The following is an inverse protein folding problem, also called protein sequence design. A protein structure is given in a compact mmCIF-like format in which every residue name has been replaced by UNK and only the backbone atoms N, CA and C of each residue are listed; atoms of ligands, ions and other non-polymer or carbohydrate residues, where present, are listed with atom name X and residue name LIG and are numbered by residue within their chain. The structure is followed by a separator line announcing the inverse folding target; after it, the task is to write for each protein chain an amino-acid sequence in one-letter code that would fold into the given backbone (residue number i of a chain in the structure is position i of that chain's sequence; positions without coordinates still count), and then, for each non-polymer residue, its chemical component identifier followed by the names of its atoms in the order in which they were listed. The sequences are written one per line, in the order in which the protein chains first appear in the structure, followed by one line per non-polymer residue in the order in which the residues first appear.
data_IF_513653981265
#
_entry.id   IF_513653981265
#
_cell.length_a   1.000
_cell.length_b   1.000
_cell.length_c   1.000
_cell.angle_alpha   90.00
_cell.angle_beta   90.00
_cell.angle_gamma   90.00
#
_symmetry.space_group_name_H-M   'P 1'
#
loop_
_entity.id
_entity.type
_entity.pdbx_description
1 polymer ?
#
# COMPACT_ATOMS: atom_id res chain seq x y z
N UNK A 1 38.58 -28.55 38.72
CA UNK A 1 38.70 -28.68 37.20
C UNK A 1 37.27 -27.41 37.49
N UNK A 2 37.44 -26.29 37.11
CA UNK A 2 38.56 -25.35 36.18
C UNK A 2 37.81 -24.90 35.24
N UNK A 3 37.27 -24.01 34.98
CA UNK A 3 36.90 -22.72 34.65
C UNK A 3 36.12 -22.80 32.89
N UNK A 4 35.66 -22.03 32.18
CA UNK A 4 35.41 -20.53 32.28
C UNK A 4 33.97 -19.87 32.04
N UNK A 5 33.86 -19.19 32.77
CA UNK A 5 32.66 -17.54 31.85
C UNK A 5 33.76 -17.15 31.45
N UNK A 6 33.36 -16.83 29.90
CA UNK A 6 33.93 -15.38 29.21
C UNK A 6 32.71 -14.90 28.60
N UNK A 7 32.31 -13.35 29.31
CA UNK A 7 31.69 -12.27 28.43
C UNK A 7 32.84 -11.36 27.86
N UNK A 8 32.20 -10.97 26.38
CA UNK A 8 33.22 -10.08 25.87
C UNK A 8 32.09 -8.47 25.47
N UNK A 9 32.70 -7.55 26.28
CA UNK A 9 32.63 -6.48 25.97
C UNK A 9 33.52 -6.05 24.58
N UNK A 10 33.13 -5.10 23.62
CA UNK A 10 33.72 -4.48 22.53
C UNK A 10 33.84 -3.48 22.96
N UNK A 11 34.80 -2.70 23.77
CA UNK A 11 35.45 -1.27 23.47
C UNK A 11 35.69 -0.38 22.24
N UNK A 12 35.67 0.34 21.18
CA UNK A 12 36.49 0.96 20.10
C UNK A 12 37.58 2.35 20.62
N UNK A 13 38.56 2.07 20.68
CA UNK A 13 39.47 3.11 20.85
C UNK A 13 39.37 4.38 20.29
N UNK A 14 39.30 5.47 20.89
CA UNK A 14 39.63 6.88 20.35
C UNK A 14 41.10 6.62 19.78
N UNK A 15 41.69 7.49 18.67
CA UNK A 15 42.87 7.82 18.35
C UNK A 15 42.64 9.14 17.58
N UNK A 16 43.46 10.37 18.28
CA UNK A 16 43.43 11.38 17.56
C UNK A 16 45.16 11.90 16.89
N UNK A 17 44.77 12.07 15.93
CA UNK A 17 46.35 12.54 15.13
C UNK A 17 45.99 14.07 14.81
N UNK A 18 47.00 14.55 15.18
CA UNK A 18 46.87 16.39 14.68
C UNK A 18 48.45 17.06 14.10
N UNK A 19 47.85 18.01 12.87
CA UNK A 19 48.69 18.66 12.81
C UNK A 19 48.72 18.90 11.10
N UNK A 20 48.13 20.08 10.33
CA UNK A 20 48.52 21.63 10.20
C UNK A 20 49.36 22.10 8.95
N UNK A 21 48.97 23.11 8.20
CA UNK A 21 47.75 24.07 7.65
C UNK A 21 47.96 24.08 6.11
N UNK A 22 46.68 24.53 5.55
CA UNK A 22 46.96 25.60 4.54
C UNK A 22 45.66 25.81 4.00
N UNK A 23 45.48 27.35 4.22
CA UNK A 23 44.54 27.98 4.18
C UNK A 23 44.07 28.51 2.65
N UNK A 24 42.97 27.79 1.87
CA UNK A 24 42.16 28.56 0.72
C UNK A 24 41.05 29.06 1.28
N UNK A 25 40.61 30.43 1.31
CA UNK A 25 39.41 30.86 1.72
C UNK A 25 38.61 30.72 -0.13
N UNK A 26 37.56 29.68 -0.42
CA UNK A 26 36.31 29.65 -0.91
C UNK A 26 35.04 30.29 -0.33
N UNK A 27 34.08 31.47 -0.39
CA UNK A 27 32.87 31.47 0.20
C UNK A 27 32.06 30.73 -0.72
N UNK A 28 31.59 29.68 0.33
CA UNK A 28 29.95 29.31 -0.08
C UNK A 28 29.72 28.60 0.67
N UNK A 29 29.89 29.01 2.42
CA UNK A 29 28.92 28.22 3.21
C UNK A 29 27.60 28.59 2.56
N UNK A 30 27.05 28.10 1.97
CA UNK A 30 25.80 28.00 1.66
C UNK A 30 25.46 27.23 2.93
N UNK A 31 24.57 28.48 4.63
CA UNK A 31 23.50 27.93 5.09
C UNK A 31 22.90 26.75 4.71
N UNK A 32 23.20 25.48 5.22
CA UNK A 32 22.58 24.07 5.08
C UNK A 32 22.11 24.16 6.15
N UNK A 33 20.49 24.72 6.62
CA UNK A 33 20.04 24.44 7.34
C UNK A 33 19.51 23.04 7.47
N UNK A 34 20.09 22.56 8.83
CA UNK A 34 19.92 21.24 8.45
C UNK A 34 18.25 20.88 8.71
N UNK A 35 17.59 20.02 7.59
CA UNK A 35 16.63 19.94 7.23
C UNK A 35 16.58 18.67 8.75
N UNK A 36 15.51 19.18 9.34
CA UNK A 36 15.54 18.21 10.60
C UNK A 36 14.68 17.33 9.69
N UNK A 37 15.59 15.89 9.76
CA UNK A 37 14.64 14.96 9.17
C UNK A 37 13.45 14.17 9.71
N UNK A 38 12.17 14.74 9.82
CA UNK A 38 11.44 14.10 10.84
C UNK A 38 11.40 12.90 10.41
N UNK A 39 11.71 11.99 11.62
CA UNK A 39 10.98 10.76 11.58
C UNK A 39 10.17 10.24 10.92
N UNK A 40 10.42 9.27 9.32
CA UNK A 40 9.47 9.21 8.70
C UNK A 40 8.70 7.46 9.18
N UNK A 41 7.35 7.64 9.36
CA UNK A 41 6.65 6.27 10.11
C UNK A 41 6.80 5.20 8.39
N UNK A 42 7.29 4.60 8.83
CA UNK A 42 7.35 2.99 7.92
C UNK A 42 5.96 2.40 7.87
N UNK A 43 5.15 2.03 6.56
CA UNK A 43 3.92 1.18 6.64
C UNK A 43 4.56 0.59 5.83
N UNK A 44 4.15 -0.95 6.14
CA UNK A 44 4.29 -2.43 4.84
C UNK A 44 2.93 -2.11 4.38
N UNK A 45 3.09 -2.25 2.93
CA UNK A 45 2.39 -3.15 2.11
C UNK A 45 2.66 -4.39 1.42
N UNK A 46 2.02 -5.67 2.19
CA UNK A 46 2.28 -6.94 1.42
C UNK A 46 1.76 -7.44 0.31
N UNK A 47 2.52 -8.01 -0.65
CA UNK A 47 1.65 -8.22 -2.09
C UNK A 47 0.17 -8.77 -1.94
N UNK A 48 -0.15 -8.59 -2.93
CA UNK A 48 -1.76 -8.74 -2.80
C UNK A 48 -1.94 -9.94 -3.24
N UNK A 49 -3.00 -10.84 -2.29
CA UNK A 49 -3.65 -12.37 -2.93
C UNK A 49 -4.42 -11.95 -4.50
N UNK A 50 -4.16 -12.40 -5.00
CA UNK A 50 -5.01 -12.65 -6.24
C UNK A 50 -5.25 -13.64 -7.07
N UNK A 51 -6.52 -14.04 -7.66
CA UNK A 51 -6.50 -15.00 -8.72
C UNK A 51 -5.32 -15.70 -9.34
N UNK A 52 -5.49 -17.22 -9.42
CA UNK A 52 -4.78 -17.40 -10.66
C UNK A 52 -4.52 -16.64 -11.76
N UNK A 53 -3.84 -16.22 -12.70
CA UNK A 53 -3.79 -15.77 -14.13
C UNK A 53 -3.75 -14.14 -13.94
N UNK A 54 -4.12 -13.79 -12.91
CA UNK A 54 -4.48 -12.03 -12.54
C UNK A 54 -2.94 -11.47 -11.82
N UNK A 55 -2.23 -12.12 -11.62
CA UNK A 55 -0.77 -11.24 -11.41
C UNK A 55 -0.73 -10.00 -11.18
N UNK A 56 -0.98 -9.49 -12.43
CA UNK A 56 -0.80 -7.64 -12.73
C UNK A 56 -1.47 -7.16 -12.11
N UNK A 57 -2.98 -7.51 -11.89
CA UNK A 57 -3.70 -6.65 -10.95
C UNK A 57 -3.29 -6.39 -9.23
N UNK A 58 -2.29 -7.68 -8.56
CA UNK A 58 -1.57 -7.83 -7.71
C UNK A 58 -0.64 -6.29 -7.75
N UNK A 59 -0.07 -6.73 -8.91
CA UNK A 59 1.28 -5.70 -8.32
C UNK A 59 0.56 -4.07 -8.92
N UNK A 60 -0.07 -4.04 -9.26
CA UNK A 60 -1.04 -2.24 -9.63
C UNK A 60 -1.49 -2.04 -8.61
N UNK A 61 -2.69 -3.33 -7.43
CA UNK A 61 -3.01 -2.95 -6.43
C UNK A 61 -1.83 -2.05 -5.34
N UNK A 62 -0.88 -2.97 -5.23
CA UNK A 62 -0.29 -2.63 -3.96
C UNK A 62 0.57 -1.27 -4.45
N UNK A 63 0.84 -0.75 -5.96
CA UNK A 63 1.15 0.56 -6.49
C UNK A 63 0.63 1.24 -6.00
N UNK A 64 -0.86 1.27 -6.00
CA UNK A 64 -2.14 1.93 -5.53
C UNK A 64 -2.10 2.38 -4.13
N UNK A 65 -2.24 1.35 -3.44
CA UNK A 65 -1.88 1.15 -1.56
C UNK A 65 -0.73 2.31 -1.71
N UNK A 66 0.37 1.69 -2.01
CA UNK A 66 1.61 2.64 -1.69
C UNK A 66 1.80 4.19 -2.17
N UNK A 67 1.31 3.97 -3.43
CA UNK A 67 1.22 5.51 -3.55
C UNK A 67 -0.01 6.69 -2.63
N UNK A 68 -0.37 5.60 -2.55
CA UNK A 68 -1.53 6.44 -1.33
C UNK A 68 -0.82 6.86 -0.50
N UNK A 69 -0.10 5.59 0.41
CA UNK A 69 0.08 6.21 1.69
C UNK A 69 1.54 7.30 1.41
N UNK A 70 2.48 7.23 0.23
CA UNK A 70 3.61 7.68 -0.08
C UNK A 70 2.97 9.56 -0.44
N UNK A 71 1.43 9.63 -0.82
CA UNK A 71 0.97 10.63 -0.66
C UNK A 71 1.07 11.74 0.64
N UNK A 72 0.49 10.67 1.94
CA UNK A 72 0.94 11.77 2.99
C UNK A 72 2.44 11.00 4.01
N UNK A 73 3.38 11.12 3.07
CA UNK A 73 4.96 11.13 3.05
C UNK A 73 5.17 9.90 4.51
N UNK A 74 4.42 8.67 4.67
CA UNK A 74 5.02 7.30 4.89
C UNK A 74 6.19 7.14 3.80
N UNK A 75 7.67 5.93 4.41
CA UNK A 75 8.32 5.15 4.18
C UNK A 75 6.93 4.07 3.99
N UNK A 76 7.19 3.29 2.60
CA UNK A 76 6.59 2.14 1.73
C UNK A 76 7.76 1.48 1.32
N UNK A 77 8.19 0.75 1.52
CA UNK A 77 9.32 -0.50 1.04
C UNK A 77 8.56 -0.86 -0.35
N UNK A 78 9.76 -1.24 -1.41
CA UNK A 78 9.35 -1.54 -2.90
C UNK A 78 8.85 -2.54 -3.54
N UNK A 79 7.92 -2.75 -4.03
CA UNK A 79 7.56 -4.52 -4.01
C UNK A 79 8.10 -5.43 -4.20
N UNK A 80 10.01 -5.05 -5.11
CA UNK A 80 10.71 -6.03 -5.15
C UNK A 80 11.66 -6.21 -3.38
N UNK A 81 11.58 -5.18 -3.16
CA UNK A 81 12.17 -5.39 -1.70
C UNK A 81 11.18 -6.48 -0.84
N UNK A 82 10.29 -6.24 -0.98
CA UNK A 82 9.23 -7.50 0.09
C UNK A 82 8.86 -8.57 -0.83
N UNK A 83 8.92 -8.42 -1.86
CA UNK A 83 8.78 -10.05 -2.54
C UNK A 83 10.10 -10.59 -2.58
N UNK A 84 11.50 -10.49 -2.33
CA UNK A 84 12.66 -10.71 -2.03
C UNK A 84 12.48 -11.37 -0.94
N UNK A 85 12.59 -10.58 0.24
CA UNK A 85 12.23 -11.00 1.86
C UNK A 85 11.81 -11.87 2.08
N UNK A 86 10.01 -12.32 1.69
CA UNK A 86 9.25 -13.06 1.49
C UNK A 86 9.63 -14.35 1.24
N UNK A 87 10.70 -14.21 -0.34
CA UNK A 87 10.84 -15.40 -0.70
C UNK A 87 12.09 -15.99 -0.03
N UNK A 88 13.08 -15.10 0.26
CA UNK A 88 14.18 -15.68 1.09
C UNK A 88 13.99 -16.05 2.85
N UNK A 89 12.70 -15.45 3.04
CA UNK A 89 12.41 -16.12 4.53
C UNK A 89 11.15 -17.44 3.98
N UNK A 90 10.65 -17.87 2.96
CA UNK A 90 9.94 -18.99 2.71
C UNK A 90 9.06 -18.56 2.85
N UNK A 91 7.83 -17.45 2.76
CA UNK A 91 7.25 -16.82 3.82
C UNK A 91 5.40 -16.61 2.51
N UNK A 92 4.48 -17.69 2.47
CA UNK A 92 3.87 -17.48 1.50
C UNK A 92 2.55 -16.60 2.08
N UNK A 93 1.65 -16.21 1.03
CA UNK A 93 1.00 -15.19 1.68
C UNK A 93 -0.58 -15.66 2.43
N UNK A 94 -0.55 -17.17 3.02
CA UNK A 94 -1.01 -18.21 3.54
C UNK A 94 -0.69 -17.66 5.36
N UNK A 95 0.49 -17.71 5.11
CA UNK A 95 1.37 -17.25 6.80
C UNK A 95 1.22 -15.97 7.19
N UNK A 96 0.77 -15.19 6.20
CA UNK A 96 0.78 -13.25 6.63
C UNK A 96 -0.06 -13.26 8.08
N UNK A 97 -1.02 -13.66 8.37
CA UNK A 97 -1.60 -13.72 9.44
C UNK A 97 -0.95 -14.26 10.65
N UNK A 98 -0.04 -15.19 10.65
CA UNK A 98 0.55 -15.82 11.65
C UNK A 98 1.96 -14.85 12.02
N UNK A 99 2.36 -14.57 10.85
CA UNK A 99 3.82 -13.21 10.27
C UNK A 99 3.80 -11.80 10.68
N UNK A 100 2.67 -11.30 10.80
CA UNK A 100 2.40 -9.78 10.87
C UNK A 100 2.95 -9.22 11.94
N UNK A 101 2.83 -9.44 12.93
CA UNK A 101 3.73 -9.14 14.19
C UNK A 101 5.40 -9.16 13.76
N UNK A 102 6.00 -10.15 13.27
CA UNK A 102 7.74 -10.07 13.22
C UNK A 102 7.95 -9.55 11.90
N UNK A 103 7.08 -9.14 11.29
CA UNK A 103 7.20 -8.58 9.89
C UNK A 103 7.32 -6.88 10.04
N UNK A 104 6.35 -6.32 11.18
CA UNK A 104 6.11 -5.44 11.47
C UNK A 104 7.42 -4.53 12.49
N UNK A 105 8.03 -5.75 13.54
CA UNK A 105 9.67 -5.51 13.94
C UNK A 105 10.54 -5.78 12.90
N UNK A 106 10.58 -6.66 12.07
CA UNK A 106 11.77 -6.27 10.96
C UNK A 106 11.76 -5.49 10.06
N UNK A 107 10.54 -4.50 9.62
CA UNK A 107 10.59 -3.30 8.84
C UNK A 107 10.51 -2.19 9.74
N UNK A 108 10.14 -1.68 10.95
CA UNK A 108 9.95 -1.57 12.03
C UNK A 108 8.90 -0.62 11.30
N UNK A 109 8.14 -1.12 11.18
CA UNK A 109 6.26 -0.45 10.49
C UNK A 109 5.30 -0.43 11.59
N UNK A 110 4.76 0.82 11.45
CA UNK A 110 3.69 0.87 12.06
C UNK A 110 2.31 0.01 12.18
N UNK A 111 2.09 0.04 11.02
CA UNK A 111 1.28 -0.80 10.09
C UNK A 111 1.61 -1.36 9.02
N UNK A 112 0.47 -2.58 8.87
CA UNK A 112 0.71 -3.32 7.73
C UNK A 112 -0.67 -3.49 6.70
N UNK A 113 -0.26 -3.07 5.54
CA UNK A 113 -1.47 -3.30 4.65
C UNK A 113 -1.39 -4.32 3.83
N UNK A 114 -2.55 -5.41 3.70
CA UNK A 114 -2.64 -6.64 3.26
C UNK A 114 -4.18 -6.00 2.13
N UNK A 115 -4.06 -6.77 1.26
CA UNK A 115 -5.18 -6.71 0.11
C UNK A 115 -5.37 -8.21 -0.32
N UNK A 116 -6.79 -8.69 -0.16
CA UNK A 116 -7.07 -10.15 -0.82
C UNK A 116 -8.69 -9.68 -1.79
N UNK A 117 -7.90 -9.97 -3.19
CA UNK A 117 -8.55 -9.79 -4.34
C UNK A 117 -9.57 -11.55 -4.91
N UNK A 118 -10.35 -11.41 -3.76
CA UNK A 118 -11.08 -12.76 -3.34
C UNK A 118 -11.74 -13.55 -5.28
N UNK A 119 -12.59 -12.28 -5.73
CA UNK A 119 -12.93 -12.61 -6.84
C UNK A 119 -12.47 -11.66 -8.04
N UNK A 120 -12.14 -11.92 -9.12
CA UNK A 120 -11.69 -11.08 -10.31
C UNK A 120 -12.62 -11.63 -12.14
N UNK A 121 -13.86 -11.26 -11.92
CA UNK A 121 -13.94 -11.25 -13.20
C UNK A 121 -14.08 -10.78 -14.21
N UNK A 122 -14.03 -10.30 -15.23
CA UNK A 122 -13.81 -9.22 -16.39
C UNK A 122 -14.48 -10.22 -17.98
N UNK A 123 -15.38 -9.72 -18.74
CA UNK A 123 -15.76 -10.45 -19.62
C UNK A 123 -16.08 -10.19 -20.82
N UNK A 124 -16.30 -10.03 -21.88
CA UNK A 124 -17.23 -9.11 -23.07
C UNK A 124 -18.50 -9.99 -22.93
N UNK A 125 -19.68 -9.22 -22.93
CA UNK A 125 -20.73 -9.94 -23.10
C UNK A 125 -21.33 -9.39 -24.25
N UNK A 126 -22.26 -10.20 -25.21
CA UNK A 126 -22.66 -9.93 -25.78
C UNK A 126 -24.42 -9.67 -25.83
N UNK A 127 -24.87 -8.18 -25.58
CA UNK A 127 -26.45 -8.33 -25.41
C UNK A 127 -27.12 -8.24 -26.68
N UNK A 128 -27.64 -9.23 -26.80
CA UNK A 128 -29.10 -9.19 -27.69
C UNK A 128 -29.50 -7.87 -27.46
N UNK A 129 -29.27 -6.67 -28.06
CA UNK A 129 -30.39 -5.54 -28.23
C UNK A 129 -31.43 -6.22 -29.34
N UNK A 130 -32.14 -5.82 -28.87
CA UNK A 130 -33.48 -6.00 -29.36
C UNK A 130 -34.39 -6.04 -31.16
N UNK A 131 -34.85 -6.44 -31.69
CA UNK A 131 -34.97 -6.76 -32.97
C UNK A 131 -35.38 -5.25 -33.35
N UNK A 132 -34.61 -4.47 -34.32
CA UNK A 132 -35.52 -3.14 -34.79
C UNK A 132 -36.32 -3.08 -35.31
N UNK A 133 -37.75 -2.31 -35.58
CA UNK A 133 -38.72 -3.11 -36.84
C UNK A 133 -38.49 -3.41 -38.01
N UNK A 134 -37.11 -3.13 -38.54
CA UNK A 134 -36.49 -3.35 -39.71
C UNK A 134 -36.04 -4.95 -40.21
N UNK A 135 -36.35 -5.59 -38.46
CA UNK A 135 -35.86 -7.35 -39.00
C UNK A 135 -34.40 -7.59 -38.63
N UNK A 136 -33.61 -6.25 -38.22
CA UNK A 136 -32.45 -6.04 -37.71
C UNK A 136 -31.79 -6.47 -36.47
N UNK A 137 -31.46 -7.87 -35.91
CA UNK A 137 -30.87 -7.80 -34.87
C UNK A 137 -29.25 -6.55 -34.39
N UNK A 138 -29.68 -5.81 -33.64
CA UNK A 138 -28.56 -5.28 -33.25
C UNK A 138 -27.95 -5.85 -32.31
N UNK A 139 -26.68 -6.38 -31.99
CA UNK A 139 -26.02 -6.74 -31.34
C UNK A 139 -25.56 -6.09 -30.81
N UNK A 140 -25.25 -5.87 -29.17
CA UNK A 140 -24.62 -4.81 -28.94
C UNK A 140 -23.39 -5.42 -27.89
N UNK A 141 -22.42 -4.83 -28.03
CA UNK A 141 -21.31 -5.33 -27.10
C UNK A 141 -21.33 -4.52 -26.16
N UNK A 142 -21.51 -5.26 -24.60
CA UNK A 142 -21.50 -4.94 -23.29
C UNK A 142 -19.97 -5.39 -22.87
N UNK A 143 -19.33 -4.63 -21.67
CA UNK A 143 -18.36 -5.08 -20.85
C UNK A 143 -19.01 -5.11 -19.51
N UNK A 144 -18.50 -6.39 -18.46
CA UNK A 144 -19.15 -6.84 -17.24
C UNK A 144 -17.09 -7.18 -16.88
N UNK A 145 -17.45 -6.12 -15.37
CA UNK A 145 -16.23 -6.96 -14.86
C UNK A 145 -17.52 -7.12 -13.19
N UNK A 146 -16.94 -7.93 -12.32
CA UNK A 146 -17.26 -8.36 -11.45
C UNK A 146 -16.03 -8.61 -10.44
N UNK A 147 -15.74 -8.04 -9.40
CA UNK A 147 -14.80 -7.76 -8.31
C UNK A 147 -15.12 -8.09 -7.17
N UNK A 148 -13.97 -8.55 -6.18
CA UNK A 148 -14.32 -8.88 -4.63
C UNK A 148 -13.37 -8.53 -4.28
N UNK A 149 -13.17 -7.27 -2.77
CA UNK A 149 -11.94 -6.76 -2.59
C UNK A 149 -12.35 -7.11 -0.95
N UNK A 150 -11.41 -7.69 -0.34
CA UNK A 150 -11.03 -7.48 1.42
C UNK A 150 -9.45 -6.36 1.78
N UNK A 151 -9.57 -5.25 2.03
CA UNK A 151 -8.13 -5.04 2.75
C UNK A 151 -8.36 -5.49 4.40
N UNK A 152 -6.80 -5.55 4.75
CA UNK A 152 -6.82 -6.51 6.06
C UNK A 152 -5.49 -5.56 6.35
N UNK A 153 -5.84 -4.40 7.52
CA UNK A 153 -4.68 -3.96 8.28
C UNK A 153 -4.26 -4.00 9.43
N UNK A 154 -3.00 -4.72 9.86
CA UNK A 154 -2.49 -4.97 10.99
C UNK A 154 -1.95 -3.72 11.62
N UNK A 155 -2.13 -3.57 13.12
CA UNK A 155 -1.57 -2.20 13.83
C UNK A 155 -0.51 -2.74 14.71
N UNK A 156 0.48 -2.67 14.96
CA UNK A 156 1.88 -3.00 15.67
C UNK A 156 1.96 -2.70 16.76
N UNK A 157 1.01 -1.76 17.16
CA UNK A 157 1.03 -1.55 19.00
C UNK A 157 -0.56 -1.90 19.50
N UNK A 158 -1.41 -2.08 18.86
CA UNK A 158 -2.51 -3.46 19.31
C UNK A 158 -2.15 -4.57 18.71
N UNK A 159 -1.66 -5.23 17.94
CA UNK A 159 -1.57 -6.40 17.26
C UNK A 159 -2.52 -7.00 16.80
N UNK A 160 -3.88 -6.47 16.83
CA UNK A 160 -5.42 -6.18 16.21
C UNK A 160 -5.03 -6.36 14.86
N UNK A 161 -5.80 -7.28 13.94
CA UNK A 161 -6.32 -7.16 12.51
C UNK A 161 -7.75 -6.10 12.45
N UNK A 162 -7.29 -5.38 11.62
CA UNK A 162 -8.94 -4.22 11.62
C UNK A 162 -8.81 -4.80 10.33
N UNK A 163 -10.67 -5.54 10.19
CA UNK A 163 -10.89 -5.81 8.16
C UNK A 163 -11.90 -5.09 7.92
N UNK A 164 -11.51 -4.10 6.85
CA UNK A 164 -12.89 -3.26 5.80
C UNK A 164 -13.40 -4.71 5.40
N UNK A 165 -14.57 -4.54 5.47
CA UNK A 165 -15.96 -5.68 4.76
C UNK A 165 -15.20 -5.53 3.39
N UNK A 166 -15.76 -6.71 2.86
CA UNK A 166 -15.38 -6.53 1.57
C UNK A 166 -16.30 -6.59 0.52
N UNK A 167 -15.90 -5.70 -0.12
CA UNK A 167 -17.16 -4.54 -1.07
C UNK A 167 -16.70 -5.59 -2.76
N UNK A 168 -18.18 -5.67 -3.19
CA UNK A 168 -18.40 -6.54 -3.94
C UNK A 168 -19.03 -5.25 -4.89
N UNK A 169 -17.90 -4.92 -6.32
CA UNK A 169 -18.70 -4.19 -7.22
C UNK A 169 -18.45 -4.80 -8.84
N UNK A 170 -19.61 -4.63 -9.64
CA UNK A 170 -20.10 -4.87 -10.48
C UNK A 170 -20.65 -3.52 -11.49
N UNK A 171 -19.44 -3.68 -12.38
CA UNK A 171 -19.66 -2.60 -13.42
C UNK A 171 -20.39 -3.39 -14.88
N UNK A 172 -21.17 -2.99 -15.29
CA UNK A 172 -21.75 -3.21 -16.31
C UNK A 172 -21.21 -1.70 -17.61
N UNK A 173 -20.57 -2.05 -18.88
CA UNK A 173 -20.45 -0.48 -19.50
C UNK A 173 -21.02 -1.38 -21.41
N UNK A 174 -21.94 -0.77 -21.70
CA UNK A 174 -23.22 -1.16 -22.61
C UNK A 174 -22.31 -0.30 -24.09
N UNK A 175 -21.37 0.69 -24.17
CA UNK A 175 -21.50 1.36 -25.25
C UNK A 175 -20.08 2.19 -24.97
N UNK A 176 -18.78 1.84 -25.35
CA UNK A 176 -17.81 2.40 -25.37
C UNK A 176 -16.98 1.60 -25.83
N UNK A 177 -16.16 2.20 -27.48
CA UNK A 177 -15.71 1.17 -28.65
C UNK A 177 -14.06 1.20 -27.81
N UNK A 178 -13.83 2.28 -27.08
CA UNK A 178 -12.43 2.14 -26.99
C UNK A 178 -11.69 1.73 -25.39
N UNK A 179 -12.76 1.21 -24.72
CA UNK A 179 -12.28 0.87 -23.11
C UNK A 179 -11.94 -0.93 -23.52
N UNK A 180 -11.50 -1.57 -22.77
CA UNK A 180 -11.26 -3.21 -22.86
C UNK A 180 -12.04 -3.59 -21.49
N UNK A 181 -12.19 -4.70 -21.70
CA UNK A 181 -12.64 -5.32 -20.17
C UNK A 181 -11.96 -5.24 -18.82
N UNK A 182 -10.62 -5.69 -19.55
CA UNK A 182 -9.31 -5.29 -18.41
C UNK A 182 -9.23 -4.05 -18.17
N UNK A 183 -9.25 -3.20 -19.16
CA UNK A 183 -9.06 -1.48 -18.88
C UNK A 183 -10.34 -1.30 -17.67
N UNK A 184 -11.88 -1.82 -17.91
CA UNK A 184 -12.38 -1.49 -16.92
C UNK A 184 -12.92 -2.42 -15.53
N UNK A 185 -11.85 -3.38 -15.88
CA UNK A 185 -11.39 -3.83 -14.67
C UNK A 185 -10.47 -2.96 -13.59
N UNK A 186 -9.63 -2.62 -14.28
CA UNK A 186 -8.47 -1.68 -13.64
C UNK A 186 -8.97 -0.40 -13.40
N UNK A 187 -10.01 0.38 -13.50
CA UNK A 187 -10.72 1.39 -13.46
C UNK A 187 -11.06 0.77 -11.78
N UNK A 188 -12.41 -0.72 -12.23
CA UNK A 188 -13.42 -0.63 -11.27
C UNK A 188 -11.87 -0.82 -9.75
N UNK A 189 -11.00 -1.99 -10.10
CA UNK A 189 -9.67 -2.24 -8.76
C UNK A 189 -9.72 -0.43 -8.23
N UNK A 190 -9.46 0.43 -9.35
CA UNK A 190 -8.57 1.36 -8.67
C UNK A 190 -9.54 2.32 -7.85
N UNK A 191 -10.34 2.69 -7.92
CA UNK A 191 -11.81 2.81 -7.26
C UNK A 191 -12.31 2.90 -6.09
N UNK A 192 -12.31 1.29 -6.06
CA UNK A 192 -12.48 0.53 -4.65
C UNK A 192 -11.44 0.88 -4.31
N UNK A 193 -10.57 0.25 -4.56
CA UNK A 193 -9.25 0.32 -3.44
C UNK A 193 -8.68 2.40 -2.78
N UNK A 194 -9.20 3.16 -3.48
CA UNK A 194 -9.07 4.24 -3.58
C UNK A 194 -10.39 4.72 -2.01
N UNK A 195 -11.66 4.15 -2.33
CA UNK A 195 -12.72 4.13 -1.42
C UNK A 195 -12.26 3.75 -0.68
N UNK A 196 -11.91 2.51 -0.08
CA UNK A 196 -11.35 1.79 1.16
C UNK A 196 -10.49 2.14 2.14
N UNK A 197 -9.57 3.05 1.27
CA UNK A 197 -7.90 3.70 1.93
C UNK A 197 -8.85 4.48 2.44
N UNK A 198 -9.94 5.67 1.62
CA UNK A 198 -10.48 6.97 1.79
C UNK A 198 -11.45 6.67 3.59
N UNK A 199 -11.85 5.52 3.57
CA UNK A 199 -12.64 5.38 4.40
C UNK A 199 -11.52 4.61 5.71
N UNK A 200 -11.38 4.13 5.77
CA UNK A 200 -9.42 3.83 6.34
C UNK A 200 -9.12 5.14 7.29
N UNK A 201 -8.84 5.93 6.34
CA UNK A 201 -7.95 7.00 6.57
C UNK A 201 -9.09 7.92 7.38
N UNK A 202 -10.29 7.64 6.94
CA UNK A 202 -11.24 8.71 7.92
C UNK A 202 -11.91 8.03 9.22
N UNK A 203 -11.43 6.84 9.26
CA UNK A 203 -11.59 6.27 11.05
C UNK A 203 -10.46 6.49 11.69
N UNK A 204 -9.16 6.57 10.91
CA UNK A 204 -8.45 7.06 11.38
C UNK A 204 -8.49 7.72 12.23
N UNK A 205 -8.82 8.86 12.17
CA UNK A 205 -8.88 10.85 12.45
C UNK A 205 -9.48 10.44 13.69
N UNK A 206 -8.42 10.63 14.97
CA UNK A 206 -9.57 11.54 16.48
C UNK A 206 -9.83 12.35 16.49
N UNK A 207 -11.12 12.49 16.89
CA UNK A 207 -11.68 13.46 16.78
C UNK A 207 -12.72 14.29 17.94
N UNK A 208 -12.48 15.27 18.62
CA UNK A 208 -13.41 16.07 19.42
C UNK A 208 -14.67 16.10 18.98
N UNK A 209 -15.53 15.55 19.77
CA UNK A 209 -17.11 15.64 19.26
C UNK A 209 -17.85 16.82 18.72
N UNK A 210 -18.21 16.91 17.53
CA UNK A 210 -18.52 18.13 17.06
C UNK A 210 -18.31 18.53 15.78
N UNK A 211 -17.41 17.84 15.18
CA UNK A 211 -17.03 18.53 13.72
C UNK A 211 -17.51 17.60 12.60
N UNK A 212 -18.10 18.66 11.46
CA UNK A 212 -18.62 18.49 10.23
C UNK A 212 -16.98 17.81 9.10
N UNK A 213 -17.15 16.61 8.46
CA UNK A 213 -16.40 16.17 7.91
C UNK A 213 -16.14 17.10 6.69
N UNK A 214 -14.88 17.90 6.86
CA UNK A 214 -14.10 18.56 5.78
C UNK A 214 -13.13 17.60 4.44
N UNK A 215 -13.49 17.45 3.21
CA UNK A 215 -12.57 16.74 2.70
C UNK A 215 -11.09 16.26 2.90
N UNK A 216 -10.66 15.05 3.00
CA UNK A 216 -9.76 14.43 3.49
C UNK A 216 -8.32 15.39 2.78
N UNK A 217 -8.40 15.83 1.47
CA UNK A 217 -7.38 16.88 1.10
C UNK A 217 -7.20 18.10 2.18
N UNK A 218 -7.79 18.70 3.23
CA UNK A 218 -7.86 19.86 3.59
C UNK A 218 -7.40 19.37 5.25
N UNK A 219 -7.34 18.17 5.52
CA UNK A 219 -7.13 18.06 7.18
C UNK A 219 -5.75 16.81 7.06
N UNK A 220 -5.46 16.82 5.96
CA UNK A 220 -4.11 16.16 6.18
C UNK A 220 -2.54 17.04 5.82
N UNK A 221 -2.41 18.25 6.33
CA UNK A 221 -0.79 18.89 6.17
C UNK A 221 0.58 17.91 5.99
N UNK A 222 0.24 16.89 7.44
CA UNK A 222 1.48 16.41 7.87
C UNK A 222 1.24 14.64 7.99
N UNK A 223 2.09 13.91 8.74
CA UNK A 223 1.84 12.68 9.17
C UNK A 223 1.35 12.29 10.40
N UNK A 224 1.21 13.38 10.86
CA UNK A 224 0.82 12.95 12.66
C UNK A 224 -0.53 12.99 12.92
N UNK A 225 -1.54 13.07 11.79
CA UNK A 225 -2.86 12.89 11.90
C UNK A 225 -3.01 10.93 11.89
N UNK A 226 -3.04 10.45 11.56
CA UNK A 226 -2.48 8.44 11.65
C UNK A 226 -1.65 8.66 13.41
N UNK A 227 -2.48 8.42 14.07
CA UNK A 227 -2.36 7.51 15.26
C UNK A 227 -2.76 6.20 14.97
#
# INVERSE_FOLDING_TARGET
MLRLIVLFLITISVLVSASKPGRIHSMDEVNRIPVESKPRIVMLVLPPLVPAGREKFGKQAFDQIAHFLRKYDFLVPSWLQIQNFLKEHSVSPEDYPKVMHALAEVFGANKIFFLDIQKLSYQKKINPAGLLASGILLSGYGRYVQAEYRLDIYDSASHVIESLPAVERTKDYTLGLLQTSEKLAMDSQRETIAAMLTQYAQASILRPKGYILEPLEKTFVDSKGFQ
#
